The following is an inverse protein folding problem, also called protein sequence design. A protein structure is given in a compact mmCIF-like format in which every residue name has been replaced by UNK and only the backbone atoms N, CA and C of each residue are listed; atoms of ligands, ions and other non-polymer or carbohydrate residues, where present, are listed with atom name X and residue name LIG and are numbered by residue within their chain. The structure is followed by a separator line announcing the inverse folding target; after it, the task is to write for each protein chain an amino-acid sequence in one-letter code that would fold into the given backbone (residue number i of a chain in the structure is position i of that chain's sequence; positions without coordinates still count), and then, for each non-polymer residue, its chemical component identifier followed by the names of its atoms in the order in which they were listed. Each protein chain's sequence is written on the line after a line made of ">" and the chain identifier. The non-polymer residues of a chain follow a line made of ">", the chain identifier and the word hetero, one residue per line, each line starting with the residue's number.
data_IF_666109193851
#
_entry.id   IF_666109193851
#
_cell.length_a   1.000
_cell.length_b   1.000
_cell.length_c   1.000
_cell.angle_alpha   90.00
_cell.angle_beta   90.00
_cell.angle_gamma   90.00
#
_symmetry.space_group_name_H-M   'P 1'
#
loop_
_entity.id
_entity.type
_entity.pdbx_description
1 polymer ?
#
# COMPACT_ATOMS: atom_id res chain seq x y z
N UNK A 1 10.68 -14.35 32.88
CA UNK A 1 11.59 -13.49 33.13
C UNK A 1 11.03 -11.95 32.72
N UNK A 2 11.53 -11.10 32.90
CA UNK A 2 11.07 -9.69 32.45
C UNK A 2 11.05 -9.56 30.82
N UNK A 3 11.75 -10.37 30.43
CA UNK A 3 12.60 -9.85 28.82
C UNK A 3 10.91 -10.50 27.83
N UNK A 4 10.29 -11.17 28.43
CA UNK A 4 9.41 -11.26 27.82
C UNK A 4 8.35 -10.74 27.66
N UNK A 5 8.58 -9.47 28.85
CA UNK A 5 6.95 -8.36 28.74
C UNK A 5 7.86 -7.07 28.30
N UNK A 6 9.16 -7.40 28.44
CA UNK A 6 9.87 -6.57 27.74
C UNK A 6 9.49 -5.94 26.36
N UNK A 7 9.29 -7.63 25.87
CA UNK A 7 9.22 -7.09 24.10
C UNK A 7 7.56 -7.25 24.00
N UNK A 8 6.60 -6.74 24.34
CA UNK A 8 5.10 -6.25 24.33
C UNK A 8 5.15 -5.18 24.24
N UNK A 9 5.51 -4.04 22.88
CA UNK A 9 5.53 -3.11 23.36
C UNK A 9 4.15 -3.06 22.25
N UNK A 10 3.21 -1.84 22.87
CA UNK A 10 1.83 -1.65 21.57
C UNK A 10 2.40 -1.26 20.63
N UNK A 11 1.58 -1.52 19.52
CA UNK A 11 1.91 -0.55 18.06
C UNK A 11 0.64 -0.24 17.67
N UNK A 12 0.78 1.34 17.11
CA UNK A 12 -0.26 1.90 16.89
C UNK A 12 -0.61 1.46 15.10
N UNK A 13 -1.72 0.71 14.98
CA UNK A 13 -1.62 0.89 13.20
C UNK A 13 -2.47 1.23 12.53
N UNK A 14 -2.07 2.86 11.94
CA UNK A 14 -2.78 3.39 11.13
C UNK A 14 -2.85 2.80 9.64
N UNK A 15 -3.72 1.70 9.28
CA UNK A 15 -3.64 1.40 7.80
C UNK A 15 -5.17 1.78 6.99
N UNK A 16 -4.70 2.10 5.80
CA UNK A 16 -5.20 2.80 4.90
C UNK A 16 -5.66 1.03 3.79
N UNK A 17 -6.82 0.82 3.39
CA UNK A 17 -7.29 -0.37 2.25
C UNK A 17 -7.93 0.20 1.03
N UNK A 18 -7.57 0.35 -0.09
CA UNK A 18 -8.51 0.40 -1.13
C UNK A 18 -8.17 -0.06 -2.44
N UNK A 19 -8.09 0.52 -3.19
CA UNK A 19 -8.22 0.08 -4.82
C UNK A 19 -7.68 1.34 -5.33
N UNK A 20 -6.89 0.56 -6.48
CA UNK A 20 -5.89 1.95 -7.23
C UNK A 20 -5.19 1.44 -8.24
N UNK A 21 -4.64 2.53 -8.75
CA UNK A 21 -4.07 1.70 -10.00
C UNK A 21 -2.45 1.85 -9.86
N UNK A 22 -1.62 1.07 -10.09
CA UNK A 22 -0.07 1.11 -9.55
C UNK A 22 0.63 1.70 -10.86
N UNK A 23 1.43 2.66 -10.18
CA UNK A 23 2.21 3.16 -11.57
C UNK A 23 3.83 3.17 -10.66
N UNK A 24 4.77 3.74 -11.69
CA UNK A 24 5.90 4.78 -11.32
C UNK A 24 6.54 3.43 -10.51
N UNK A 25 6.80 2.03 -10.42
CA UNK A 25 7.67 1.60 -10.09
C UNK A 25 8.88 1.93 -10.38
N UNK A 26 9.69 2.32 -9.13
CA UNK A 26 11.27 2.14 -9.17
C UNK A 26 11.87 1.87 -7.96
N UNK A 27 13.31 1.99 -8.01
CA UNK A 27 13.99 1.66 -7.33
C UNK A 27 14.53 3.17 -6.54
N UNK A 28 14.63 3.73 -5.37
CA UNK A 28 15.03 4.28 -4.89
C UNK A 28 16.67 4.17 -3.86
N UNK A 29 17.52 5.13 -4.31
CA UNK A 29 18.63 5.16 -3.53
C UNK A 29 18.88 6.02 -2.35
N UNK A 30 18.47 5.77 -1.36
CA UNK A 30 18.49 6.96 -0.64
C UNK A 30 19.64 7.31 -0.68
N UNK A 31 20.48 8.74 -0.03
CA UNK A 31 22.04 8.98 0.53
C UNK A 31 22.30 8.36 1.34
N UNK A 32 21.48 7.59 2.29
CA UNK A 32 22.21 7.20 3.67
C UNK A 32 21.01 5.59 3.44
N UNK A 33 21.58 4.23 3.71
CA UNK A 33 20.32 3.09 3.74
C UNK A 33 20.82 2.60 2.70
N UNK A 34 19.95 1.19 2.52
CA UNK A 34 19.85 0.59 1.36
C UNK A 34 18.72 1.15 0.09
N UNK A 35 19.26 0.44 -1.09
CA UNK A 35 17.87 1.02 -2.05
C UNK A 35 16.93 0.24 -1.89
N UNK A 36 15.85 0.89 -1.96
CA UNK A 36 14.46 0.17 -1.70
C UNK A 36 13.72 0.43 -3.13
N UNK A 37 12.52 -0.49 -3.09
CA UNK A 37 11.73 -0.55 -3.80
C UNK A 37 10.53 0.37 -3.67
N UNK A 38 10.21 1.39 -4.84
CA UNK A 38 9.00 2.13 -4.29
C UNK A 38 7.82 2.19 -5.34
N UNK A 39 6.43 2.58 -5.00
CA UNK A 39 5.98 2.41 -6.51
C UNK A 39 4.72 4.24 -6.25
N UNK A 40 3.84 4.20 -7.01
CA UNK A 40 2.52 5.18 -6.34
C UNK A 40 1.32 4.48 -6.85
N UNK A 41 0.52 4.48 -6.12
CA UNK A 41 -1.05 3.80 -6.07
C UNK A 41 -1.87 5.15 -6.36
N UNK A 42 -2.79 5.22 -7.28
CA UNK A 42 -3.70 6.61 -7.39
C UNK A 42 -4.86 5.64 -6.73
N UNK A 43 -5.11 6.00 -6.20
CA UNK A 43 -5.75 5.05 -5.45
C UNK A 43 -7.75 5.72 -5.05
N UNK A 44 -8.71 5.03 -5.76
CA UNK A 44 -10.08 5.66 -6.45
C UNK A 44 -10.52 6.16 -4.64
N UNK A 45 -11.53 6.87 -4.97
CA UNK A 45 -12.59 7.16 -4.16
C UNK A 45 -13.88 7.71 -4.28
N UNK A 46 -14.46 7.23 -3.76
CA UNK A 46 -16.07 7.95 -4.13
C UNK A 46 -16.73 6.91 -4.60
N UNK A 47 -18.27 7.50 -5.71
CA UNK A 47 -19.06 6.42 -6.01
C UNK A 47 -18.36 6.28 -7.89
N UNK A 48 -18.43 4.85 -8.39
CA UNK A 48 -17.84 4.33 -9.29
C UNK A 48 -18.34 5.44 -10.57
N UNK A 49 -19.51 6.12 -10.46
CA UNK A 49 -19.76 6.84 -11.65
C UNK A 49 -18.78 8.14 -11.54
N UNK A 50 -18.46 8.57 -10.21
CA UNK A 50 -17.90 10.04 -9.92
C UNK A 50 -16.46 9.49 -9.31
N UNK A 51 -15.48 8.70 -9.95
CA UNK A 51 -14.34 8.66 -9.18
C UNK A 51 -13.57 9.58 -9.31
N UNK A 52 -12.53 9.70 -7.56
CA UNK A 52 -12.06 10.81 -7.69
C UNK A 52 -10.64 9.71 -7.38
N UNK A 53 -9.58 10.60 -7.03
CA UNK A 53 -7.88 9.73 -7.33
C UNK A 53 -7.33 10.66 -6.06
N UNK A 54 -6.89 9.77 -5.22
CA UNK A 54 -5.48 10.21 -4.42
C UNK A 54 -4.14 9.59 -4.86
N UNK A 55 -3.15 10.10 -4.96
CA UNK A 55 -2.21 9.71 -5.11
C UNK A 55 -1.12 9.10 -3.77
N UNK A 56 -0.47 8.17 -3.87
CA UNK A 56 -0.13 7.77 -2.77
C UNK A 56 0.97 6.94 -3.27
N UNK A 57 1.84 7.55 -2.83
CA UNK A 57 3.69 7.54 -3.06
C UNK A 57 4.02 6.21 -1.67
N UNK A 58 4.61 5.33 -1.96
CA UNK A 58 4.63 4.04 -1.51
C UNK A 58 5.88 3.30 -1.36
N UNK A 59 6.23 3.48 0.01
CA UNK A 59 7.62 2.41 0.03
C UNK A 59 7.29 1.29 0.70
N UNK A 60 7.79 0.05 -0.71
CA UNK A 60 7.19 -0.88 -0.35
C UNK A 60 8.05 -1.81 0.66
N UNK A 61 7.35 -2.18 1.84
CA UNK A 61 7.94 -2.99 2.94
C UNK A 61 7.61 -4.19 3.45
N UNK A 62 6.40 -4.76 2.67
CA UNK A 62 6.03 -6.23 2.88
C UNK A 62 6.69 -6.99 2.00
N UNK A 63 6.83 -8.43 2.54
CA UNK A 63 7.65 -8.98 1.51
C UNK A 63 7.11 -9.27 0.25
N UNK A 64 5.37 -9.67 0.62
CA UNK A 64 4.61 -10.76 -0.24
C UNK A 64 4.26 -9.03 -1.23
N UNK A 65 4.02 -8.04 -0.58
CA UNK A 65 3.85 -6.42 -1.42
C UNK A 65 4.86 -6.52 -2.42
N UNK A 66 6.19 -6.51 -1.86
CA UNK A 66 7.45 -6.16 -2.89
C UNK A 66 7.77 -7.93 -4.42
N UNK A 67 6.89 -8.50 -3.83
CA UNK A 67 7.18 -9.84 -4.73
C UNK A 67 6.05 -9.48 -5.52
N UNK A 68 5.10 -8.85 -5.00
CA UNK A 68 3.75 -8.79 -6.06
C UNK A 68 4.06 -7.60 -6.88
N UNK A 69 4.52 -6.59 -6.65
CA UNK A 69 4.86 -5.21 -7.11
C UNK A 69 5.91 -5.56 -8.44
N UNK A 70 7.39 -6.79 -7.89
CA UNK A 70 7.70 -6.73 -9.14
C UNK A 70 7.86 -8.04 -10.42
N UNK A 71 6.38 -8.25 -9.31
CA UNK A 71 5.26 -9.18 -10.76
C UNK A 71 4.87 -8.44 -11.70
N UNK A 72 4.51 -7.32 -11.54
CA UNK A 72 3.66 -6.29 -12.06
C UNK A 72 4.65 -5.35 -12.84
N UNK A 73 5.63 -5.27 -12.50
CA UNK A 73 6.92 -4.04 -12.91
C UNK A 73 6.39 -4.23 -14.80
N UNK A 74 6.85 -5.11 -15.23
CA UNK A 74 6.56 -4.95 -16.30
C UNK A 74 5.41 -4.52 -17.31
N UNK A 75 4.34 -5.15 -16.58
CA UNK A 75 2.96 -4.27 -17.02
C UNK A 75 2.74 -3.26 -16.67
N UNK A 76 3.16 -2.11 -15.84
CA UNK A 76 3.56 -0.58 -15.65
C UNK A 76 4.61 -0.23 -16.60
N UNK A 77 5.68 -0.72 -16.47
CA UNK A 77 6.18 0.25 -17.96
C UNK A 77 5.90 -0.06 -19.54
N UNK A 78 4.93 -1.59 -19.42
CA UNK A 78 4.20 -1.47 -20.42
C UNK A 78 3.10 -0.54 -20.47
N UNK A 79 2.58 0.36 -19.66
CA UNK A 79 1.62 1.17 -19.71
C UNK A 79 0.22 0.63 -19.85
N UNK A 80 0.24 -0.98 -18.93
CA UNK A 80 -0.72 -1.30 -19.26
C UNK A 80 -1.74 -0.43 -17.92
N UNK A 81 -3.20 -1.20 -17.93
CA UNK A 81 -3.63 -0.69 -16.62
C UNK A 81 -3.71 -1.66 -15.49
N UNK A 82 -2.80 -1.24 -14.86
CA UNK A 82 -2.47 -2.57 -13.23
C UNK A 82 -3.70 -2.10 -12.09
N UNK A 83 -4.39 -2.60 -12.01
CA UNK A 83 -5.32 -2.39 -10.50
C UNK A 83 -4.88 -3.48 -9.76
N UNK A 84 -5.00 -2.85 -8.49
CA UNK A 84 -4.25 -3.62 -7.12
C UNK A 84 -5.28 -3.19 -6.38
N UNK A 85 -5.64 -4.07 -5.27
CA UNK A 85 -6.24 -3.85 -3.85
C UNK A 85 -5.22 -3.50 -2.85
N UNK A 86 -4.84 -3.11 -2.27
CA UNK A 86 -3.93 -2.80 -1.60
C UNK A 86 -3.64 -2.56 0.00
N UNK A 87 -3.05 -2.91 0.76
CA UNK A 87 -2.87 -2.26 2.35
C UNK A 87 -1.61 -1.23 2.67
N UNK A 88 -1.87 -0.14 3.09
CA UNK A 88 -0.38 0.42 3.89
C UNK A 88 -0.55 1.15 5.02
N UNK A 89 0.63 1.33 5.33
CA UNK A 89 0.08 2.11 6.48
C UNK A 89 1.16 3.09 6.63
N UNK A 90 0.73 3.63 8.46
CA UNK A 90 1.21 5.02 8.18
C UNK A 90 0.97 6.51 7.50
N UNK A 91 -0.38 6.43 6.40
CA UNK A 91 -0.39 7.28 5.82
C UNK A 91 -0.32 8.86 6.33
N UNK A 92 0.36 9.41 5.85
CA UNK A 92 1.21 11.09 6.13
C UNK A 92 0.69 12.03 5.00
N UNK A 93 0.76 13.00 5.21
CA UNK A 93 0.80 14.14 3.78
C UNK A 93 1.71 14.14 3.56
N UNK A 94 1.87 14.71 2.09
CA UNK A 94 3.10 14.31 1.06
C UNK A 94 2.48 15.57 0.18
N UNK A 95 3.59 16.84 -0.12
CA UNK A 95 3.04 18.12 -0.53
C UNK A 95 4.91 18.00 -1.24
N UNK A 96 4.06 17.93 -2.64
CA UNK A 96 5.18 18.39 -3.72
C UNK A 96 5.19 19.13 -4.63
N UNK A 97 6.30 19.89 -5.17
CA UNK A 97 6.28 20.61 -6.36
C UNK A 97 6.97 19.73 -7.61
N UNK A 98 6.28 20.17 -8.75
CA UNK A 98 7.04 19.95 -9.89
C UNK A 98 6.86 20.96 -10.93
N UNK A 99 8.00 21.37 -11.51
CA UNK A 99 8.11 22.33 -12.88
C UNK A 99 7.48 21.23 -14.06
N UNK A 100 6.25 21.99 -15.01
CA UNK A 100 6.18 21.95 -15.91
C UNK A 100 6.94 21.90 -17.01
N UNK A 101 7.42 20.86 -17.51
CA UNK A 101 8.32 21.29 -18.79
C UNK A 101 7.87 22.05 -19.68
N UNK A 102 6.59 21.81 -20.31
CA UNK A 102 6.30 22.89 -21.52
C UNK A 102 5.86 24.23 -21.39
N UNK A 103 5.40 24.78 -19.65
CA UNK A 103 5.01 26.04 -19.47
C UNK A 103 6.15 26.61 -18.67
N UNK A 104 6.81 25.99 -17.72
CA UNK A 104 7.94 26.38 -17.08
C UNK A 104 6.92 26.36 -15.53
N UNK A 105 5.86 26.25 -15.41
CA UNK A 105 5.26 26.69 -14.51
C UNK A 105 5.48 25.81 -13.13
N UNK A 106 5.45 26.11 -11.43
CA UNK A 106 5.70 25.14 -10.90
C UNK A 106 4.31 24.93 -10.15
N UNK A 107 4.26 23.36 -10.19
CA UNK A 107 2.87 23.30 -9.35
C UNK A 107 3.02 22.49 -8.59
N UNK A 108 2.10 22.61 -7.94
CA UNK A 108 2.25 22.00 -6.25
C UNK A 108 1.07 21.09 -6.00
N UNK A 109 1.69 19.87 -5.62
CA UNK A 109 0.80 18.67 -5.90
C UNK A 109 1.18 18.17 -4.36
N UNK A 110 -0.70 17.46 -4.37
CA UNK A 110 -0.76 17.18 -3.10
C UNK A 110 -1.23 15.69 -2.85
N UNK A 111 -0.55 14.91 -2.04
CA UNK A 111 -0.91 13.26 -1.64
C UNK A 111 -0.78 12.90 -0.59
N UNK A 112 -0.48 11.42 -0.43
CA UNK A 112 0.05 10.83 0.48
C UNK A 112 1.05 10.35 0.27
N UNK A 113 1.63 9.91 1.47
CA UNK A 113 3.40 8.58 1.61
C UNK A 113 2.92 7.51 2.84
N UNK A 114 2.60 6.59 2.56
CA UNK A 114 2.73 5.46 2.87
C UNK A 114 3.52 3.96 2.71
N UNK A 115 3.56 3.49 3.80
CA UNK A 115 4.38 2.13 3.67
C UNK A 115 3.54 1.05 2.93
N UNK A 116 3.79 0.40 1.67
CA UNK A 116 3.14 -0.77 1.25
C UNK A 116 3.00 -1.91 1.97
N UNK A 117 1.95 -2.21 2.48
CA UNK A 117 2.40 -3.85 3.66
C UNK A 117 1.75 -5.10 2.36
N UNK A 118 1.23 -4.72 1.88
CA UNK A 118 0.53 -5.76 0.96
C UNK A 118 -0.54 -5.56 -0.19
N UNK A 119 -0.09 -6.29 -1.34
CA UNK A 119 -1.67 -6.30 -2.46
C UNK A 119 -2.03 -7.61 -1.93
N UNK A 120 -3.46 -6.91 -2.13
CA UNK A 120 -4.88 -7.93 -1.90
C UNK A 120 -4.92 -8.77 -3.34
N UNK A 121 -5.42 -8.03 -4.23
CA UNK A 121 -5.54 -8.60 -5.75
C UNK A 121 -4.58 -7.95 -6.43
N UNK A 122 -4.55 -8.26 -7.81
CA UNK A 122 -4.08 -7.15 -9.13
C UNK A 122 -4.80 -7.58 -10.49
N UNK A 123 -5.09 -7.03 -11.28
CA UNK A 123 -5.75 -7.09 -12.47
C UNK A 123 -4.68 -6.27 -13.50
N UNK A 124 -4.75 -6.88 -14.51
CA UNK A 124 -4.01 -6.18 -15.97
C UNK A 124 -4.62 -6.13 -16.40
N UNK A 125 -5.36 -5.12 -17.56
CA UNK A 125 -6.10 -4.58 -18.48
C UNK A 125 -7.56 -5.57 -17.94
N UNK A 126 -7.53 -5.44 -17.40
CA UNK A 126 -8.86 -5.74 -16.68
C UNK A 126 -9.32 -7.24 -16.63
N UNK A 127 -7.85 -7.71 -16.82
CA UNK A 127 -7.95 -10.10 -16.35
C UNK A 127 -7.06 -10.12 -14.89
N UNK A 128 -7.43 -11.00 -13.94
CA UNK A 128 -6.74 -10.83 -12.93
C UNK A 128 -5.40 -11.52 -13.06
N UNK A 129 -4.52 -11.48 -12.15
CA UNK A 129 -3.42 -11.88 -12.22
C UNK A 129 -2.97 -12.29 -10.87
N UNK A 130 -2.49 -13.62 -10.70
CA UNK A 130 -2.23 -14.51 -10.18
C UNK A 130 -1.11 -13.80 -8.92
N UNK A 131 -0.94 -13.88 -7.69
CA UNK A 131 -0.11 -12.88 -7.17
C UNK A 131 -0.12 -13.88 -5.37
N UNK A 132 1.55 -13.14 -5.14
CA UNK A 132 1.66 -14.05 -4.01
C UNK A 132 0.88 -14.03 -2.92
N UNK A 133 0.65 -15.07 -1.67
CA UNK A 133 -0.77 -14.96 -0.94
C UNK A 133 0.57 -14.70 0.36
N UNK A 134 0.38 -14.03 0.98
CA UNK A 134 0.61 -14.45 2.56
C UNK A 134 0.16 -14.69 3.68
N UNK A 135 0.87 -16.27 3.69
CA UNK A 135 0.10 -16.94 4.51
C UNK A 135 0.04 -16.83 6.12
N UNK A 136 1.32 -16.10 6.39
CA UNK A 136 1.58 -15.72 7.76
C UNK A 136 0.32 -14.69 8.10
N UNK A 137 0.26 -13.56 7.03
CA UNK A 137 -0.64 -12.08 7.33
C UNK A 137 -2.19 -13.24 7.54
N UNK A 138 -2.43 -14.21 6.78
CA UNK A 138 -3.64 -14.22 6.90
C UNK A 138 -3.56 -15.60 8.30
N UNK A 139 -2.78 -16.36 8.67
CA UNK A 139 -2.95 -16.57 10.22
C UNK A 139 -3.04 -15.89 11.71
N UNK A 140 -2.27 -14.41 10.89
CA UNK A 140 -2.57 -14.06 12.01
C UNK A 140 -4.36 -13.09 11.94
N UNK A 141 -4.65 -13.06 10.46
CA UNK A 141 -5.62 -12.50 10.60
C UNK A 141 -6.83 -13.44 11.00
N UNK A 142 -6.96 -14.64 11.04
CA UNK A 142 -7.27 -15.36 11.36
C UNK A 142 -7.28 -15.55 13.12
N UNK A 143 -6.41 -15.24 13.37
CA UNK A 143 -6.57 -14.97 14.94
C UNK A 143 -7.09 -13.93 15.78
N UNK A 144 -6.87 -12.99 14.59
CA UNK A 144 -7.58 -11.66 15.34
C UNK A 144 -8.89 -12.18 15.31
N UNK A 145 -9.64 -12.38 14.04
CA UNK A 145 -10.93 -12.40 14.05
C UNK A 145 -11.41 -13.40 15.27
N UNK A 146 -10.64 -14.77 15.65
CA UNK A 146 -11.76 -15.44 16.44
C UNK A 146 -11.38 -14.35 18.08
N UNK A 147 -10.57 -13.88 18.13
CA UNK A 147 -10.40 -12.82 19.12
C UNK A 147 -11.21 -11.75 19.56
N UNK A 148 -11.43 -10.83 18.24
CA UNK A 148 -12.56 -10.39 18.11
C UNK A 148 -13.74 -10.73 18.31
N UNK A 149 -14.11 -12.01 17.99
CA UNK A 149 -15.87 -12.43 18.14
C UNK A 149 -15.43 -12.53 19.04
N UNK A 150 -15.02 -13.63 19.89
CA UNK A 150 -15.18 -13.51 21.55
C UNK A 150 -15.07 -12.23 22.32
N UNK A 151 -14.16 -11.26 21.57
CA UNK A 151 -14.90 -10.26 22.48
C UNK A 151 -16.05 -9.41 22.41
N UNK A 152 -16.54 -10.00 21.28
CA UNK A 152 -18.26 -8.99 20.85
C UNK A 152 -18.42 -9.98 21.59
N UNK A 153 -18.31 -10.63 21.69
CA UNK A 153 -19.97 -11.84 22.85
C UNK A 153 -19.79 -10.96 24.01
N UNK A 154 -18.83 -11.28 24.74
CA UNK A 154 -18.89 -10.46 26.15
C UNK A 154 -19.61 -9.71 26.25
N UNK A 155 -19.33 -8.24 25.19
CA UNK A 155 -19.07 -6.96 25.26
C UNK A 155 -20.69 -6.94 25.61
N UNK A 156 -21.57 -7.83 24.47
CA UNK A 156 -22.53 -7.51 24.56
C UNK A 156 -23.10 -7.33 26.19
N UNK A 157 -22.67 -8.61 26.85
CA UNK A 157 -23.52 -8.90 27.41
C UNK A 157 -24.25 -7.75 28.93
#
# INVERSE_FOLDING_TARGET
>A
MPEAQAQTVSMFNLIVEGVGYLNRVRSVTPKKGPAYLACTINAMMGESTAVEYVSIDCRIVGKQALEAVKQLEDAVKAKQKVIVGFRAGDPKPDFYEFTNSQTGEVVQREGLKARLLQLTFAKVDGQKVEIPVVERAQRADESAQAGGAQRHEPAEA
#
